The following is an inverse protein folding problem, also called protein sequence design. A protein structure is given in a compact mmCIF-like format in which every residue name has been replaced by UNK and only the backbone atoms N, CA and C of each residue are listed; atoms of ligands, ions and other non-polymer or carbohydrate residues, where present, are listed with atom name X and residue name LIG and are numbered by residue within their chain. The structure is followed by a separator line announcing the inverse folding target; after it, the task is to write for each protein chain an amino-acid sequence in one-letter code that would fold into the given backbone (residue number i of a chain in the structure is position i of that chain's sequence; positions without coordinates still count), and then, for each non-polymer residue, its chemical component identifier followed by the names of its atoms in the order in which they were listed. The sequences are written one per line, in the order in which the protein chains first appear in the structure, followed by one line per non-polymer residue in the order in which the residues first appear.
data_IF_167664006641
#
_entry.id   IF_167664006641
#
_cell.length_a   1.000
_cell.length_b   1.000
_cell.length_c   1.000
_cell.angle_alpha   90.00
_cell.angle_beta   90.00
_cell.angle_gamma   90.00
#
_symmetry.space_group_name_H-M   'P 1'
#
loop_
_entity.id
_entity.type
_entity.pdbx_description
1 polymer ?
#
# COMPACT_ATOMS: atom_id res chain seq x y z
N UNK A 1 -7.33 -14.70 12.59
CA UNK A 1 -8.07 -13.40 12.04
C UNK A 1 -7.37 -12.59 12.34
N UNK A 2 -7.11 -11.87 13.62
CA UNK A 2 -6.92 -10.31 13.89
C UNK A 2 -5.67 -9.85 12.94
N UNK A 3 -4.22 -10.52 12.17
CA UNK A 3 -3.68 -9.61 11.43
C UNK A 3 -4.16 -9.09 10.43
N UNK A 4 -4.92 -9.89 9.55
CA UNK A 4 -5.56 -9.35 8.28
C UNK A 4 -6.82 -8.13 8.16
N UNK A 5 -7.35 -8.61 9.17
CA UNK A 5 -8.20 -7.19 9.92
C UNK A 5 -7.74 -5.93 9.81
N UNK A 6 -6.67 -6.22 11.18
CA UNK A 6 -5.92 -5.17 11.24
C UNK A 6 -4.77 -4.64 10.07
N UNK A 7 -4.36 -5.14 8.91
CA UNK A 7 -3.43 -4.38 8.03
C UNK A 7 -5.06 -4.00 6.84
N UNK A 8 -5.87 -4.79 6.63
CA UNK A 8 -6.72 -3.81 6.41
C UNK A 8 -7.76 -2.91 6.76
N UNK A 9 -8.03 -2.57 8.51
CA UNK A 9 -8.00 -1.41 8.47
C UNK A 9 -7.03 -0.60 8.44
N UNK A 10 -5.92 -0.59 8.52
CA UNK A 10 -4.59 0.27 8.25
C UNK A 10 -4.85 0.69 6.70
N UNK A 11 -4.98 -0.48 5.73
CA UNK A 11 -4.57 0.08 4.21
C UNK A 11 -6.09 1.14 4.28
N UNK A 12 -7.10 0.94 4.98
CA UNK A 12 -8.34 1.56 4.98
C UNK A 12 -7.84 3.11 5.07
N UNK A 13 -7.19 3.52 6.18
CA UNK A 13 -6.71 4.81 6.47
C UNK A 13 -5.83 5.21 5.87
N UNK A 14 -5.43 4.46 5.45
CA UNK A 14 -4.61 4.60 3.94
C UNK A 14 -5.10 5.34 3.16
N UNK A 15 -5.77 4.86 2.88
CA UNK A 15 -7.01 5.11 1.14
C UNK A 15 -7.63 6.31 1.83
N UNK A 16 -8.11 6.74 2.67
CA UNK A 16 -8.58 7.77 3.33
C UNK A 16 -7.74 9.13 3.89
N UNK A 17 -6.42 8.57 3.72
CA UNK A 17 -5.53 10.16 4.08
C UNK A 17 -4.50 10.22 2.64
N UNK A 18 -5.09 9.44 1.39
CA UNK A 18 -4.74 9.79 0.26
C UNK A 18 -5.55 10.66 -0.61
N UNK A 19 -6.90 10.54 -0.01
CA UNK A 19 -8.12 11.03 -0.41
C UNK A 19 -8.26 12.55 0.33
N UNK A 20 -7.87 12.97 1.28
CA UNK A 20 -7.63 13.93 1.87
C UNK A 20 -6.42 14.81 1.26
N UNK A 21 -5.12 14.41 0.83
CA UNK A 21 -4.03 15.12 0.21
C UNK A 21 -4.49 15.38 -1.22
N UNK A 22 -5.32 14.16 -1.70
CA UNK A 22 -5.57 14.99 -3.07
C UNK A 22 -6.92 15.96 -3.05
N UNK A 23 -8.01 15.89 -2.38
CA UNK A 23 -8.89 17.20 -2.06
C UNK A 23 -8.14 18.53 -1.60
N UNK A 24 -7.25 18.23 -0.65
CA UNK A 24 -6.23 19.31 -0.54
C UNK A 24 -5.53 20.23 -1.10
N UNK A 25 -5.08 19.19 -1.99
CA UNK A 25 -3.73 19.56 -3.22
C UNK A 25 -4.67 20.04 -4.59
N UNK A 26 -5.69 19.47 -4.29
CA UNK A 26 -7.07 20.09 -6.00
C UNK A 26 -6.65 21.64 -5.28
N UNK A 27 -6.60 22.69 -4.90
CA UNK A 27 -7.01 23.68 -4.49
C UNK A 27 -5.63 24.38 -4.57
N UNK A 28 -4.25 23.81 -4.64
CA UNK A 28 -3.16 24.84 -4.29
C UNK A 28 -2.84 25.33 -5.67
N UNK A 29 -2.42 26.47 -5.68
CA UNK A 29 -2.09 27.19 -7.20
C UNK A 29 -0.50 27.45 -6.57
N UNK A 30 0.10 27.54 -5.27
CA UNK A 30 1.48 27.39 -4.87
C UNK A 30 1.97 26.64 -5.48
N UNK A 31 3.76 26.22 -6.16
CA UNK A 31 4.22 25.11 -6.48
C UNK A 31 5.08 24.62 -5.67
N UNK A 32 5.44 25.20 -4.45
CA UNK A 32 6.18 24.84 -3.58
C UNK A 32 5.41 23.72 -2.33
N UNK A 33 3.87 24.00 -2.25
CA UNK A 33 2.99 23.29 -1.69
C UNK A 33 2.67 22.39 -2.77
N UNK A 34 2.30 22.18 -3.81
CA UNK A 34 2.17 21.14 -4.82
C UNK A 34 3.00 20.12 -4.40
N UNK A 35 4.64 20.80 -4.23
CA UNK A 35 5.54 19.23 -4.29
C UNK A 35 5.59 18.73 -3.11
N UNK A 36 5.17 19.22 -2.51
CA UNK A 36 5.05 19.19 -0.68
C UNK A 36 3.92 18.08 -0.41
N UNK A 37 2.90 18.38 -0.97
CA UNK A 37 1.84 17.40 -1.44
C UNK A 37 1.88 16.54 -2.42
N UNK A 38 2.51 16.49 -3.23
CA UNK A 38 2.81 15.19 -4.22
C UNK A 38 4.18 14.14 -3.48
N UNK A 39 5.08 14.71 -2.74
CA UNK A 39 5.69 13.99 -1.47
C UNK A 39 5.02 13.20 -0.90
N UNK A 40 4.06 13.79 0.40
CA UNK A 40 3.19 12.93 0.75
C UNK A 40 2.27 12.26 0.05
N UNK A 41 1.77 12.57 -0.87
CA UNK A 41 0.90 11.11 -1.57
C UNK A 41 1.39 9.89 -1.93
N UNK A 42 3.29 10.55 -2.23
CA UNK A 42 4.25 9.57 -2.99
C UNK A 42 4.34 8.55 -1.91
N UNK A 43 4.21 8.88 -0.35
CA UNK A 43 4.80 8.19 0.58
C UNK A 43 3.49 7.25 1.43
N UNK A 44 2.31 7.83 1.44
CA UNK A 44 1.16 7.27 1.89
C UNK A 44 1.02 5.95 0.51
N UNK A 45 1.71 6.56 -0.84
CA UNK A 45 1.17 5.65 -2.02
C UNK A 45 2.12 4.27 -1.55
N UNK A 46 3.15 4.15 -1.23
CA UNK A 46 4.12 3.09 -0.78
C UNK A 46 3.98 2.92 0.24
N UNK A 47 3.21 3.15 1.05
CA UNK A 47 2.76 2.25 2.16
C UNK A 47 1.46 1.62 1.86
N UNK A 48 0.24 1.90 0.92
CA UNK A 48 -0.54 1.22 0.18
C UNK A 48 0.22 -0.09 -0.80
N UNK A 49 1.10 0.20 -1.35
CA UNK A 49 1.36 -0.99 -1.95
C UNK A 49 1.90 -1.94 -1.06
N UNK A 50 3.04 -1.50 0.24
CA UNK A 50 3.83 -2.23 0.81
C UNK A 50 2.59 -3.20 2.16
N UNK A 51 1.21 -2.48 2.16
CA UNK A 51 0.32 -3.01 2.65
C UNK A 51 -0.50 -4.47 1.73
N UNK A 52 -1.02 -3.87 0.79
CA UNK A 52 -1.29 -4.66 -0.19
C UNK A 52 -0.51 -5.94 -0.67
N UNK A 53 0.68 -5.77 -0.62
CA UNK A 53 1.56 -7.11 -0.87
C UNK A 53 1.73 -7.73 0.44
N UNK A 54 1.44 -6.94 1.74
CA UNK A 54 1.30 -7.84 3.22
C UNK A 54 0.01 -9.01 3.10
N UNK A 55 -0.72 -8.12 2.59
CA UNK A 55 -2.24 -8.89 2.24
C UNK A 55 -2.78 -9.44 1.41
N UNK A 56 -1.83 -9.19 -0.04
CA UNK A 56 -1.73 -10.68 -0.76
C UNK A 56 -0.81 -11.65 -0.13
N UNK A 57 0.43 -11.66 0.19
CA UNK A 57 1.25 -12.85 0.76
C UNK A 57 0.15 -13.61 2.00
N UNK A 58 -0.78 -12.79 2.75
CA UNK A 58 -1.43 -13.45 3.67
C UNK A 58 -2.54 -14.28 3.28
N UNK A 59 -3.21 -13.59 2.31
CA UNK A 59 -4.21 -14.41 1.16
C UNK A 59 -3.41 -15.54 0.26
N UNK A 60 -2.02 -15.48 -0.37
CA UNK A 60 -1.81 -16.18 -1.12
C UNK A 60 -1.10 -17.66 -0.26
N UNK A 61 -0.84 -17.31 0.98
CA UNK A 61 -0.94 -18.67 2.05
C UNK A 61 -1.54 -19.91 1.56
N UNK A 62 -2.85 -19.53 0.90
CA UNK A 62 -3.18 -20.79 0.26
C UNK A 62 -3.17 -21.64 -0.95
N UNK A 63 -2.18 -20.76 -1.49
CA UNK A 63 -1.15 -21.82 -2.57
C UNK A 63 0.06 -22.65 -2.32
N UNK A 64 -0.01 -23.39 -1.50
CA UNK A 64 1.25 -24.26 -1.33
C UNK A 64 1.61 -25.12 -2.72
N UNK A 65 2.96 -25.42 -2.90
CA UNK A 65 3.67 -26.03 -3.72
C UNK A 65 3.58 -25.79 -5.07
N UNK A 66 4.73 -25.11 -6.17
CA UNK A 66 5.54 -26.60 -6.83
C UNK A 66 6.80 -26.76 -5.75
N UNK A 67 7.02 -27.82 -5.59
CA UNK A 67 8.55 -28.09 -5.81
C UNK A 67 9.40 -28.29 -6.59
N UNK A 68 10.73 -27.49 -6.39
CA UNK A 68 11.64 -27.45 -7.31
C UNK A 68 11.89 -29.32 -7.67
N UNK A 69 12.05 -29.95 -8.59
CA UNK A 69 13.08 -30.85 -8.67
C UNK A 69 14.23 -30.60 -8.68
N UNK A 70 14.93 -30.57 -7.41
CA UNK A 70 16.10 -30.88 -7.60
C UNK A 70 17.48 -31.46 -8.67
N UNK A 71 17.82 -30.96 -9.43
CA UNK A 71 18.68 -31.33 -10.44
C UNK A 71 19.93 -31.60 -9.79
N UNK A 72 20.21 -32.62 -9.29
CA UNK A 72 22.13 -32.74 -9.71
C UNK A 72 22.48 -33.31 -10.99
N UNK A 73 22.96 -32.47 -11.05
CA UNK A 73 23.49 -32.27 -12.43
C UNK A 73 25.36 -31.77 -12.63
#
# INVERSE_FOLDING_TARGET
MALKDTLERRLQNYYDAEERILKDGATVEDEDQRKLIEANLREVRKGIESLEGQLQMLSSKVRKRKQYPVRLG
#
